data_IF_935641767351
#
_entry.id   IF_935641767351
#
_cell.length_a   1.000
_cell.length_b   1.000
_cell.length_c   1.000
_cell.angle_alpha   90.00
_cell.angle_beta   90.00
_cell.angle_gamma   90.00
#
_symmetry.space_group_name_H-M   'P 1'
#
loop_
_entity.id
_entity.type
_entity.pdbx_description
1 polymer ?
#
# COMPACT_ATOMS: atom_id res chain seq x y z
N UNK A 1 21.23 -1.34 1.45
CA UNK A 1 20.45 -1.36 -0.08
C UNK A 1 19.14 -2.20 0.49
N UNK A 2 18.41 -1.50 -0.61
CA UNK A 2 17.11 -1.75 -0.30
C UNK A 2 16.64 -3.47 -0.66
N UNK A 3 15.99 -4.01 -0.24
CA UNK A 3 15.30 -5.58 -0.78
C UNK A 3 14.11 -5.38 -0.48
N UNK A 4 13.41 -5.04 0.19
CA UNK A 4 11.81 -5.30 0.07
C UNK A 4 11.34 -6.50 0.54
N UNK A 5 10.03 -6.46 0.70
CA UNK A 5 9.47 -7.51 1.73
C UNK A 5 7.82 -7.32 0.63
N UNK A 6 6.67 -8.21 1.10
CA UNK A 6 5.81 -8.92 0.33
C UNK A 6 6.27 -9.24 -1.02
N UNK A 7 7.33 -9.77 -1.48
CA UNK A 7 7.46 -9.68 -2.73
C UNK A 7 6.55 -11.25 -4.16
N UNK A 8 6.20 -12.06 -2.86
CA UNK A 8 5.43 -12.68 -3.32
C UNK A 8 3.92 -12.60 -3.59
N UNK A 9 3.55 -11.92 -2.74
CA UNK A 9 2.06 -10.87 -2.70
C UNK A 9 2.08 -10.05 -4.38
N UNK A 10 3.39 -9.09 -4.31
CA UNK A 10 3.61 -8.21 -5.01
C UNK A 10 3.66 -8.70 -6.25
N UNK A 11 4.60 -10.09 -6.65
CA UNK A 11 4.49 -10.71 -8.22
C UNK A 11 3.33 -11.51 -8.66
N UNK A 12 2.60 -11.91 -7.69
CA UNK A 12 1.40 -12.60 -7.83
C UNK A 12 0.39 -11.15 -8.07
N UNK A 13 -0.01 -10.69 -7.86
CA UNK A 13 -1.01 -9.73 -7.85
C UNK A 13 -0.52 -8.63 -9.25
N UNK A 14 0.84 -8.53 -9.66
CA UNK A 14 0.84 -7.76 -10.73
C UNK A 14 1.13 -8.49 -12.12
N UNK A 15 1.15 -9.40 -12.03
CA UNK A 15 1.32 -10.81 -12.66
C UNK A 15 -0.64 -11.05 -13.18
N UNK A 16 -1.37 -11.03 -12.55
CA UNK A 16 -2.88 -11.18 -12.22
C UNK A 16 -3.46 -10.26 -12.82
N UNK A 17 -2.90 -8.71 -12.36
CA UNK A 17 -3.59 -7.52 -12.63
C UNK A 17 -3.55 -7.30 -14.66
N UNK A 18 -2.27 -8.04 -14.61
CA UNK A 18 -1.75 -7.52 -16.38
C UNK A 18 -2.57 -8.79 -17.27
N UNK A 19 -3.19 -10.07 -16.50
CA UNK A 19 -3.89 -10.97 -17.36
C UNK A 19 -5.26 -10.46 -16.93
N UNK A 20 -5.82 -9.83 -15.89
CA UNK A 20 -7.57 -9.38 -15.12
C UNK A 20 -7.46 -7.84 -16.07
N UNK A 21 -6.82 -7.54 -16.75
CA UNK A 21 -6.53 -5.49 -16.70
C UNK A 21 -6.42 -5.84 -18.69
N UNK A 22 -6.35 -7.07 -19.21
CA UNK A 22 -5.90 -7.60 -20.63
C UNK A 22 -4.58 -6.68 -20.98
N UNK A 23 -3.79 -6.29 -20.12
CA UNK A 23 -2.34 -5.75 -20.45
C UNK A 23 -1.48 -6.11 -21.34
N UNK A 24 -0.95 -5.67 -22.02
CA UNK A 24 0.72 -6.09 -22.59
C UNK A 24 1.74 -6.85 -21.70
N UNK A 25 1.82 -8.18 -20.89
CA UNK A 25 2.79 -8.75 -20.59
C UNK A 25 4.04 -8.57 -20.46
N UNK A 26 4.58 -7.78 -21.49
CA UNK A 26 5.85 -7.72 -21.87
C UNK A 26 6.19 -6.10 -21.29
N UNK A 27 5.69 -5.15 -21.26
CA UNK A 27 5.26 -3.41 -21.10
C UNK A 27 4.39 -3.22 -20.12
N UNK A 28 3.58 -3.92 -19.84
CA UNK A 28 2.66 -3.04 -18.45
C UNK A 28 3.14 -2.30 -17.34
N UNK A 29 2.86 -1.37 -16.94
CA UNK A 29 3.15 -0.63 -15.90
C UNK A 29 2.14 -1.02 -14.66
N UNK A 30 2.80 -1.22 -13.92
CA UNK A 30 1.45 -1.66 -13.11
C UNK A 30 2.19 -1.50 -11.51
N UNK A 31 1.35 -0.51 -10.62
CA UNK A 31 1.55 -0.10 -9.36
C UNK A 31 0.75 -1.37 -8.41
N UNK A 32 1.22 -2.17 -7.19
CA UNK A 32 0.77 -2.81 -6.49
C UNK A 32 1.13 -1.95 -5.76
N UNK A 33 -0.52 -1.74 -4.72
CA UNK A 33 -0.29 -1.18 -3.23
C UNK A 33 -1.28 -2.51 -2.07
N UNK A 34 0.03 -2.99 -1.86
CA UNK A 34 -0.36 -4.16 -0.91
C UNK A 34 0.01 -3.31 0.67
N UNK A 35 -1.86 -3.09 1.05
CA UNK A 35 -2.10 -2.62 2.42
C UNK A 35 -2.76 -3.32 2.99
N UNK A 36 -2.09 -3.77 4.43
CA UNK A 36 -2.43 -4.69 5.19
C UNK A 36 -1.53 -3.90 6.40
N UNK A 37 -1.95 -4.54 7.48
CA UNK A 37 -1.33 -3.75 9.09
C UNK A 37 0.46 -4.04 9.03
N UNK A 38 0.37 -4.72 7.40
CA UNK A 38 2.15 -3.74 7.03
C UNK A 38 2.31 -4.00 5.83
N UNK A 39 2.22 -2.25 4.77
CA UNK A 39 1.94 -1.96 4.30
C UNK A 39 2.90 -1.29 3.14
N UNK A 40 3.31 -2.29 1.61
CA UNK A 40 3.86 -1.66 1.22
C UNK A 40 3.87 -1.49 -0.58
N UNK A 41 4.22 -0.37 -1.17
CA UNK A 41 3.68 -0.29 -2.88
C UNK A 41 5.19 -0.70 -3.75
N UNK A 42 4.80 -1.51 -4.48
CA UNK A 42 5.96 -2.04 -5.77
C UNK A 42 5.27 -0.61 -7.01
N UNK A 43 6.29 -1.23 -7.91
CA UNK A 43 6.29 -0.61 -9.24
C UNK A 43 6.96 -1.94 -10.17
N UNK A 44 6.47 -2.66 -11.13
CA UNK A 44 6.58 -3.44 -12.48
C UNK A 44 6.24 -3.15 -13.67
N UNK A 45 7.39 -3.55 -14.27
CA UNK A 45 7.19 -3.50 -15.90
C UNK A 45 7.25 -5.02 -16.45
N UNK A 46 6.38 -5.44 -17.00
CA UNK A 46 6.09 -6.56 -17.45
C UNK A 46 6.15 -7.69 -16.57
N UNK A 47 5.94 -7.23 -15.23
CA UNK A 47 5.92 -8.48 -13.78
C UNK A 47 7.17 -8.06 -13.10
N UNK A 48 8.10 -7.26 -13.56
CA UNK A 48 9.28 -7.63 -13.04
C UNK A 48 9.47 -5.99 -12.11
N UNK A 49 9.80 -6.03 -10.85
CA UNK A 49 9.84 -4.98 -10.18
C UNK A 49 11.54 -4.27 -9.95
N UNK A 50 10.67 -3.23 -10.48
CA UNK A 50 11.21 -1.81 -10.86
C UNK A 50 12.13 -1.29 -9.27
N UNK A 51 10.74 -0.97 -8.38
CA UNK A 51 10.87 -0.08 -7.37
C UNK A 51 9.95 -0.27 -6.36
N UNK A 52 10.41 -0.53 -5.46
CA UNK A 52 9.13 -1.10 -3.67
C UNK A 52 9.80 -0.10 -2.37
N UNK A 53 8.35 0.09 -1.77
CA UNK A 53 8.97 1.21 -1.08
C UNK A 53 9.16 0.65 0.68
N UNK A 54 9.39 -0.66 0.88
CA UNK A 54 10.20 -1.06 1.75
C UNK A 54 11.83 -1.52 1.57
N UNK A 55 12.17 -1.71 2.60
CA UNK A 55 13.42 -0.62 2.72
C UNK A 55 14.90 -2.00 2.74
N UNK A 56 15.93 -1.88 3.36
CA UNK A 56 16.58 -2.79 4.04
C UNK A 56 15.77 -4.11 4.95
N UNK A 57 15.58 -3.11 5.49
CA UNK A 57 14.10 -3.83 6.49
C UNK A 57 12.60 -3.27 6.30
N UNK A 58 11.20 -3.93 7.17
CA UNK A 58 9.79 -3.74 6.78
C UNK A 58 9.70 -2.48 7.58
N UNK A 59 10.47 -1.62 7.79
CA UNK A 59 10.06 -0.20 8.45
C UNK A 59 10.11 1.23 7.87
N UNK A 60 10.36 1.36 6.28
CA UNK A 60 10.80 2.25 5.52
C UNK A 60 9.08 2.05 4.38
N UNK A 61 9.20 2.96 4.26
CA UNK A 61 8.03 3.41 3.39
C UNK A 61 6.61 4.05 3.74
N UNK A 62 5.79 3.31 3.51
CA UNK A 62 4.27 3.79 3.66
C UNK A 62 4.39 3.46 5.55
N UNK A 63 2.89 4.63 5.95
CA UNK A 63 2.55 4.62 7.55
C UNK A 63 2.13 2.93 7.15
N UNK A 64 2.14 2.73 8.80
CA UNK A 64 1.37 1.09 8.75
C UNK A 64 0.90 0.88 10.00
N UNK A 65 0.24 -0.20 10.20
CA UNK A 65 -0.35 -0.39 12.00
C UNK A 65 -0.06 0.33 12.98
N UNK A 66 1.77 -0.01 13.42
CA UNK A 66 2.65 0.63 14.57
C UNK A 66 3.91 0.49 13.90
N UNK A 67 4.59 0.58 12.65
CA UNK A 67 5.28 0.94 11.71
C UNK A 67 5.10 2.57 11.81
N UNK A 68 6.21 3.24 11.72
CA UNK A 68 6.37 5.08 11.70
C UNK A 68 6.02 5.20 10.21
N UNK A 69 6.62 4.04 8.81
CA UNK A 69 7.09 4.53 7.61
C UNK A 69 8.75 5.48 7.39
N UNK A 70 8.27 6.37 6.43
CA UNK A 70 9.68 7.31 6.61
C UNK A 70 9.21 8.66 7.55
N UNK A 71 10.63 8.79 7.60
CA UNK A 71 11.04 9.92 8.65
C UNK A 71 12.22 10.65 8.55
N UNK A 72 12.56 11.72 8.46
CA UNK A 72 13.85 12.47 8.88
C UNK A 72 14.34 11.64 9.27
N UNK A 73 15.78 11.16 9.41
CA UNK A 73 16.73 10.71 9.90
C UNK A 73 16.96 11.13 10.92
N UNK A 74 17.52 12.64 10.83
CA UNK A 74 17.73 13.34 12.38
C UNK A 74 16.93 13.42 13.68
N UNK A 75 15.34 13.24 13.33
CA UNK A 75 14.70 12.95 14.15
C UNK A 75 15.20 11.44 15.17
N UNK A 76 15.56 10.78 14.67
CA UNK A 76 16.14 9.45 15.95
C UNK A 76 16.98 10.00 17.11
N UNK A 77 18.11 10.70 16.54
CA UNK A 77 19.03 11.48 17.37
C UNK A 77 18.34 12.62 18.42
N UNK A 78 17.82 13.28 17.59
CA UNK A 78 17.13 14.20 18.37
C UNK A 78 15.81 13.81 19.53
N UNK A 79 15.70 12.57 19.26
CA UNK A 79 14.36 12.18 20.47
C UNK A 79 15.18 10.95 21.15
N UNK A 80 16.58 10.49 20.74
CA UNK A 80 16.89 10.09 21.75
C UNK A 80 17.91 10.77 22.89
N UNK A 81 18.08 12.18 22.30
CA UNK A 81 19.49 12.77 23.51
C UNK A 81 17.93 13.40 24.32
N UNK A 82 16.73 14.03 24.00
CA UNK A 82 15.72 14.75 24.63
C UNK A 82 15.38 14.08 25.55
N UNK A 83 14.79 12.45 25.04
CA UNK A 83 14.13 11.62 26.28
C UNK A 83 14.70 10.64 26.62
N UNK A 84 16.37 10.95 26.87
CA UNK A 84 17.74 9.62 26.90
C UNK A 84 17.10 8.10 26.83
N UNK A 85 16.65 7.96 25.34
CA UNK A 85 16.76 6.80 25.02
C UNK A 85 17.61 6.08 24.38
N UNK A 86 17.40 4.92 24.61
CA UNK A 86 19.06 4.19 23.54
C UNK A 86 18.57 4.14 21.99
N UNK A 87 19.45 3.80 21.39
CA UNK A 87 18.69 3.54 19.48
C UNK A 87 17.79 2.36 19.75
N UNK A 88 18.21 1.04 20.32
CA UNK A 88 17.34 0.52 20.18
C UNK A 88 15.75 0.59 20.94
N UNK A 89 15.57 1.50 21.58
CA UNK A 89 14.70 1.95 22.53
C UNK A 89 14.13 2.80 21.96
N UNK A 90 14.47 3.48 20.87
CA UNK A 90 14.13 4.20 19.48
C UNK A 90 13.36 3.67 18.44
N UNK A 91 13.87 2.83 18.14
CA UNK A 91 13.80 1.32 16.99
C UNK A 91 12.68 0.90 17.25
N UNK A 92 12.58 0.20 18.62
CA UNK A 92 11.00 -0.26 19.37
C UNK A 92 9.88 0.40 19.48
N UNK A 93 9.93 1.82 19.65
CA UNK A 93 8.92 2.89 19.61
C UNK A 93 8.49 2.65 17.86
N UNK A 94 9.82 3.10 16.94
CA UNK A 94 8.96 2.98 15.49
C UNK A 94 8.62 1.49 15.18
N UNK A 95 8.31 0.54 15.59
CA UNK A 95 8.17 -0.79 15.06
C UNK A 95 7.15 -0.76 15.77
N UNK A 96 6.65 -0.48 16.72
CA UNK A 96 5.39 -1.07 17.63
C UNK A 96 4.45 0.27 17.74
N UNK A 97 5.18 1.29 18.43
CA UNK A 97 4.50 2.36 19.02
C UNK A 97 4.20 3.83 18.24
N UNK A 98 4.33 3.45 17.18
CA UNK A 98 4.42 4.18 15.95
C UNK A 98 3.25 4.44 14.67
N UNK A 99 3.36 4.76 13.24
CA UNK A 99 2.43 4.52 12.49
C UNK A 99 0.94 5.09 13.01
N UNK A 100 -0.34 4.31 12.13
CA UNK A 100 -1.49 5.27 12.49
C UNK A 100 -2.04 4.67 14.22
N UNK A 101 -1.51 3.84 14.84
CA UNK A 101 -1.85 3.65 16.29
C UNK A 101 -1.17 4.90 17.22
N UNK A 102 0.24 5.34 16.54
CA UNK A 102 1.40 6.22 17.33
C UNK A 102 0.47 8.07 16.76
N UNK A 103 -0.11 7.82 15.85
CA UNK A 103 -0.56 8.77 15.08
C UNK A 103 -2.48 9.69 15.86
N UNK A 104 -3.00 8.59 15.71
CA UNK A 104 -4.08 8.36 16.02
C UNK A 104 -4.37 8.22 17.95
N UNK A 105 -2.89 8.81 18.62
CA UNK A 105 -3.01 8.33 20.10
C UNK A 105 -3.23 7.81 20.74
N UNK A 106 -3.19 6.22 20.14
CA UNK A 106 -3.32 4.70 20.88
C UNK A 106 -4.89 4.40 20.66
N UNK A 107 -5.50 4.69 19.63
CA UNK A 107 -6.94 4.51 19.57
C UNK A 107 -6.99 2.45 18.88
N UNK A 108 -5.95 2.72 17.90
CA UNK A 108 -5.90 0.87 17.02
C UNK A 108 -4.95 1.18 16.51
N UNK A 109 -3.95 0.07 16.16
CA UNK A 109 -3.61 0.03 14.80
C UNK A 109 -4.39 -0.54 13.65
N UNK A 110 -5.77 -1.05 13.79
CA UNK A 110 -6.36 -1.39 13.23
C UNK A 110 -7.10 -0.24 12.31
N UNK A 111 -7.48 -0.11 11.21
CA UNK A 111 -7.69 0.51 10.03
C UNK A 111 -9.71 1.00 10.18
N UNK A 112 -10.22 -0.69 10.74
CA UNK A 112 -11.47 -0.61 10.75
C UNK A 112 -11.83 -0.09 12.07
N UNK A 113 -11.01 -0.26 13.29
CA UNK A 113 -11.44 0.72 14.47
C UNK A 113 -11.36 2.41 14.01
N UNK A 114 -10.40 2.48 13.58
CA UNK A 114 -10.00 3.67 13.22
C UNK A 114 -11.02 4.54 12.66
N UNK A 115 -11.26 3.68 11.03
CA UNK A 115 -12.86 4.66 10.39
C UNK A 115 -13.99 4.20 11.32
N UNK A 116 -14.23 3.83 12.04
CA UNK A 116 -15.26 3.75 13.17
C UNK A 116 -14.95 4.61 13.83
N UNK A 117 -13.96 5.13 14.69
CA UNK A 117 -13.60 6.06 15.45
C UNK A 117 -13.81 7.62 14.85
N UNK A 118 -13.44 7.92 13.50
CA UNK A 118 -13.43 8.72 12.59
C UNK A 118 -15.40 9.17 11.96
N UNK A 119 -15.74 7.96 11.67
CA UNK A 119 -17.49 8.16 11.71
C UNK A 119 -18.50 8.39 12.42
N UNK A 120 -17.32 8.38 14.40
CA UNK A 120 -18.00 8.98 15.27
C UNK A 120 -17.96 10.59 15.53
N UNK A 121 -16.74 10.99 15.13
CA UNK A 121 -16.72 12.43 15.45
C UNK A 121 -15.28 12.43 15.67
N UNK A 122 -14.36 11.79 15.69
CA UNK A 122 -12.72 11.40 16.33
C UNK A 122 -12.29 12.41 15.12
N UNK A 123 -11.70 13.64 15.24
CA UNK A 123 -11.01 14.35 14.20
C UNK A 123 -9.43 13.52 13.90
N UNK A 124 -8.89 13.21 15.13
CA UNK A 124 -7.62 12.68 15.04
C UNK A 124 -7.32 11.21 14.74
N UNK A 125 -8.50 10.39 14.39
CA UNK A 125 -8.43 9.33 13.71
C UNK A 125 -8.65 9.68 12.17
N UNK A 126 -9.79 10.69 11.69
CA UNK A 126 -9.97 11.46 10.68
C UNK A 126 -8.30 11.53 9.33
N UNK A 127 -8.00 12.39 10.51
CA UNK A 127 -6.24 13.08 9.95
C UNK A 127 -5.98 11.70 10.04
N UNK A 128 -5.57 11.11 10.76
CA UNK A 128 -4.43 10.01 10.74
C UNK A 128 -5.11 8.93 9.09
N UNK A 129 -5.97 8.39 8.87
CA UNK A 129 -6.60 8.22 7.86
C UNK A 129 -6.09 8.66 6.43
N UNK A 130 -6.32 9.98 6.87
CA UNK A 130 -6.19 10.89 5.71
C UNK A 130 -4.69 11.21 5.21
N UNK A 131 -3.81 11.32 6.55
CA UNK A 131 -2.71 11.04 6.29
C UNK A 131 -1.39 9.69 5.39
N UNK A 132 -2.07 8.91 6.44
CA UNK A 132 -1.91 7.34 5.33
C UNK A 132 -2.53 7.38 4.12
N UNK A 133 -4.04 7.80 3.76
CA UNK A 133 -4.21 8.03 2.15
C UNK A 133 -3.22 8.49 1.58
N UNK A 134 -2.88 10.06 1.91
CA UNK A 134 -1.92 10.40 1.20
C UNK A 134 -0.34 10.20 0.98
N UNK A 135 0.18 9.45 1.97
CA UNK A 135 1.52 8.33 2.01
C UNK A 135 1.70 7.53 0.88
N UNK A 136 0.12 6.46 0.89
CA UNK A 136 -0.31 5.78 -0.42
C UNK A 136 0.07 6.81 -1.99
N UNK A 137 -0.63 7.80 -1.62
CA UNK A 137 -1.07 8.82 -3.20
C UNK A 137 0.89 9.26 -3.32
N UNK A 138 0.94 9.45 -2.46
CA UNK A 138 2.80 10.19 -2.76
C UNK A 138 3.70 9.00 -3.37
N UNK A 139 3.85 7.74 -3.03
CA UNK A 139 4.33 6.73 -3.49
C UNK A 139 3.96 6.47 -4.69
N UNK A 140 2.66 6.19 -5.04
CA UNK A 140 1.76 5.97 -6.26
C UNK A 140 2.31 6.60 -7.22
N UNK A 141 2.15 8.32 -6.94
CA UNK A 141 3.32 9.03 -8.11
C UNK A 141 4.35 9.27 -8.30
N UNK A 142 5.34 8.92 -7.15
CA UNK A 142 6.96 8.48 -7.50
C UNK A 142 7.00 7.60 -7.93
N UNK A 143 6.38 6.31 -8.25
CA UNK A 143 6.30 5.16 -8.94
C UNK A 143 5.70 4.99 -10.35
N UNK A 144 4.92 6.12 -10.75
CA UNK A 144 4.19 6.34 -11.98
C UNK A 144 5.73 7.33 -12.67
N UNK A 145 6.31 8.05 -11.34
CA UNK A 145 7.60 8.52 -12.55
C UNK A 145 8.92 7.47 -12.86
N UNK A 146 9.08 6.59 -11.80
CA UNK A 146 10.15 5.56 -12.01
C UNK A 146 9.91 4.90 -12.87
N UNK A 147 8.38 4.76 -13.92
CA UNK A 147 8.04 4.06 -14.94
C UNK A 147 8.12 4.29 -16.02
N UNK A 148 8.25 5.91 -16.05
CA UNK A 148 7.55 7.11 -16.77
C UNK A 148 6.22 6.82 -17.56
N UNK A 149 5.04 6.65 -16.38
CA UNK A 149 3.71 6.29 -16.90
C UNK A 149 3.40 4.98 -15.77
N UNK A 150 1.93 4.61 -15.94
CA UNK A 150 1.18 3.27 -15.08
C UNK A 150 0.09 3.51 -15.93
N UNK A 151 -0.07 1.53 -16.53
CA UNK A 151 -1.33 1.13 -17.15
C UNK A 151 -2.48 1.13 -15.86
N UNK A 152 -2.07 0.00 -14.61
CA UNK A 152 -3.07 -0.14 -13.74
C UNK A 152 -2.36 0.20 -12.34
N UNK A 153 -3.17 0.33 -11.15
CA UNK A 153 -2.68 0.62 -10.17
C UNK A 153 -3.80 -0.74 -9.22
N UNK A 154 -3.42 -1.45 -8.39
CA UNK A 154 -3.91 -2.47 -7.92
C UNK A 154 -3.83 -2.47 -6.49
N UNK A 155 -5.58 -2.34 -5.47
CA UNK A 155 -5.47 -2.59 -4.46
C UNK A 155 -5.12 -3.98 -3.89
N UNK A 156 -4.61 -4.92 -2.82
CA UNK A 156 -4.54 -5.79 -2.33
C UNK A 156 -4.59 -5.88 -0.84
N UNK A 157 -4.40 -7.25 -0.17
CA UNK A 157 -4.34 -7.08 1.36
C UNK A 157 -5.38 -7.00 2.30
N UNK A 158 -5.26 -7.02 3.35
CA UNK A 158 -6.31 -7.13 4.28
C UNK A 158 -7.30 -5.84 4.03
N UNK A 159 -6.35 -4.38 4.37
CA UNK A 159 -7.00 -3.27 3.98
C UNK A 159 -7.10 -2.98 2.20
N UNK A 160 -6.60 -3.18 1.68
CA UNK A 160 -6.39 -2.69 0.23
C UNK A 160 -8.00 -3.39 -0.34
N UNK A 161 -8.12 -4.77 -0.16
CA UNK A 161 -9.05 -5.46 -0.92
C UNK A 161 -10.22 -4.82 0.04
N UNK A 162 -10.76 -4.95 1.34
CA UNK A 162 -12.13 -4.61 2.32
C UNK A 162 -12.21 -2.98 2.30
N UNK A 163 -11.64 -2.45 2.98
CA UNK A 163 -11.45 -1.11 2.72
C UNK A 163 -11.86 -0.12 2.14
N UNK A 164 -13.49 -0.37 1.43
CA UNK A 164 -13.52 0.73 0.25
C UNK A 164 -13.50 2.09 0.19
N UNK A 165 -14.18 2.24 1.84
CA UNK A 165 -13.60 3.67 2.06
C UNK A 165 -12.16 4.38 1.83
N UNK A 166 -11.33 3.68 1.88
CA UNK A 166 -9.88 4.33 1.88
C UNK A 166 -9.31 4.21 0.46
N UNK A 167 -9.69 3.45 -0.44
CA UNK A 167 -9.77 3.91 -2.05
C UNK A 167 -9.78 5.18 -2.23
N UNK A 168 -11.32 5.36 -2.52
CA UNK A 168 -11.78 6.96 -2.84
C UNK A 168 -10.69 8.41 -2.05
N UNK A 169 -10.22 8.13 -0.80
CA UNK A 169 -9.40 9.13 -0.07
C UNK A 169 -7.85 8.99 -1.24
N UNK A 170 -7.28 7.76 -1.73
CA UNK A 170 -6.26 8.03 -2.25
C UNK A 170 -6.35 8.36 -3.58
N UNK A 171 -7.52 7.70 -4.28
CA UNK A 171 -7.72 8.38 -5.70
C UNK A 171 -8.01 9.87 -5.93
N UNK A 172 -8.45 10.62 -4.76
CA UNK A 172 -8.59 11.48 -5.19
C UNK A 172 -7.41 12.53 -5.43
N UNK A 173 -6.49 12.23 -4.89
CA UNK A 173 -4.73 12.54 -5.64
C UNK A 173 -4.03 12.40 -6.68
N UNK A 174 -5.39 11.44 -7.43
CA UNK A 174 -4.20 10.77 -8.70
C UNK A 174 -5.08 11.40 -9.87
N UNK A 175 -6.08 12.20 -10.02
CA UNK A 175 -6.76 12.37 -11.12
C UNK A 175 -5.66 13.14 -12.06
N UNK A 176 -4.93 13.83 -11.78
CA UNK A 176 -3.82 14.37 -13.03
C UNK A 176 -3.42 13.01 -13.85
N UNK A 177 -3.65 11.96 -13.45
CA UNK A 177 -2.88 11.08 -14.22
C UNK A 177 -4.30 10.25 -14.91
N UNK A 178 -5.00 10.85 -14.72
CA UNK A 178 -6.58 10.42 -15.73
C UNK A 178 -7.06 9.26 -15.12
N UNK A 179 -6.88 8.78 -13.60
CA UNK A 179 -7.80 8.00 -12.90
C UNK A 179 -9.18 8.53 -12.70
N UNK A 180 -9.89 8.23 -12.80
CA UNK A 180 -11.26 7.87 -12.28
C UNK A 180 -12.18 6.32 -11.64
N UNK A 181 -12.21 7.04 -10.13
CA UNK A 181 -12.71 6.03 -9.79
C UNK A 181 -14.41 5.50 -9.82
N UNK A 182 -14.74 4.49 -9.93
CA UNK A 182 -16.05 4.15 -10.08
C UNK A 182 -16.58 3.48 -8.74
N UNK A 183 -17.03 4.23 -8.11
CA UNK A 183 -17.24 3.99 -6.37
C UNK A 183 -18.03 2.46 -6.13
N UNK A 184 -19.27 2.70 -7.04
CA UNK A 184 -19.81 1.68 -6.83
C UNK A 184 -19.46 0.27 -7.13
N UNK A 185 -18.76 0.25 -8.38
CA UNK A 185 -18.01 -0.84 -8.53
C UNK A 185 -16.79 -1.39 -7.60
N UNK A 186 -16.06 -0.20 -7.02
CA UNK A 186 -15.66 -0.01 -5.88
C UNK A 186 -15.94 -0.52 -4.54
N UNK A 187 -17.24 -0.69 -4.15
CA UNK A 187 -17.71 -1.20 -3.10
C UNK A 187 -18.45 -2.56 -3.05
N UNK A 188 -18.80 -2.92 -4.42
CA UNK A 188 -18.81 -4.57 -5.08
C UNK A 188 -17.52 -5.10 -5.09
N UNK A 189 -16.47 -4.47 -5.03
CA UNK A 189 -15.07 -5.38 -5.49
C UNK A 189 -14.83 -5.58 -3.57
N UNK A 190 -15.26 -5.59 -2.82
CA UNK A 190 -14.38 -6.03 -1.45
C UNK A 190 -13.86 -7.57 -1.45
N UNK A 191 -13.11 -8.03 -0.83
CA UNK A 191 -12.43 -9.57 -1.02
C UNK A 191 -13.14 -10.36 -2.47
N UNK A 192 -12.96 -9.91 -3.42
CA UNK A 192 -13.27 -10.30 -5.14
C UNK A 192 -12.19 -9.12 -5.43
N UNK A 193 -12.08 -10.04 -6.71
CA UNK A 193 -11.37 -9.42 -7.77
C UNK A 193 -12.20 -8.63 -9.15
N UNK A 194 -11.78 -7.31 -9.06
CA UNK A 194 -12.65 -6.51 -9.78
C UNK A 194 -11.95 -5.38 -10.56
N UNK A 195 -12.55 -4.83 -11.59
CA UNK A 195 -12.14 -3.12 -11.61
C UNK A 195 -13.20 -2.64 -11.35
N UNK A 196 -12.12 -1.25 -10.96
CA UNK A 196 -13.39 -0.31 -9.97
C UNK A 196 -13.03 1.11 -10.63
N UNK A 197 -12.11 1.34 -11.84
CA UNK A 197 -12.10 2.46 -12.98
C UNK A 197 -13.13 2.38 -13.46
N UNK A 198 -13.49 3.79 -13.84
CA UNK A 198 -14.31 3.77 -14.76
C UNK A 198 -14.04 3.30 -16.41
N UNK A 199 -15.04 3.26 -16.84
CA UNK A 199 -14.71 2.87 -18.78
C UNK A 199 -13.87 4.25 -19.21
N UNK A 200 -14.09 5.34 -18.77
CA UNK A 200 -13.24 6.72 -19.35
C UNK A 200 -11.66 6.45 -18.67
N UNK A 201 -11.41 6.13 -17.66
CA UNK A 201 -10.35 6.34 -16.76
C UNK A 201 -8.94 5.49 -17.55
N UNK A 202 -8.16 6.54 -17.46
CA UNK A 202 -6.69 6.41 -18.66
C UNK A 202 -6.15 5.32 -18.02
N UNK A 203 -6.11 5.17 -16.07
CA UNK A 203 -5.38 4.12 -15.99
C UNK A 203 -6.53 2.96 -15.50
N UNK A 204 -6.29 1.72 -15.20
CA UNK A 204 -7.17 0.78 -14.94
C UNK A 204 -6.96 0.95 -13.29
N UNK A 205 -7.86 0.85 -12.56
CA UNK A 205 -7.84 0.75 -10.96
C UNK A 205 -8.67 -0.77 -10.83
N UNK A 206 -7.92 -1.59 -10.13
CA UNK A 206 -7.71 -2.97 -10.04
C UNK A 206 -8.35 -3.21 -8.34
N UNK A 207 -8.94 -4.09 -7.97
CA UNK A 207 -8.85 -4.65 -6.52
C UNK A 207 -8.54 -5.83 -6.81
N UNK A 208 -7.68 -6.86 -6.85
CA UNK A 208 -7.12 -8.31 -6.93
C UNK A 208 -6.78 -8.35 -5.50
N UNK A 209 -7.21 -10.01 -4.53
CA UNK A 209 -7.08 -10.73 -3.51
C UNK A 209 -5.62 -11.33 -3.63
N UNK A 210 -4.62 -10.64 -2.70
CA UNK A 210 -3.57 -11.74 -2.74
C UNK A 210 -3.72 -12.87 -2.35
N UNK A 211 -3.08 -13.55 -2.89
CA UNK A 211 -3.15 -15.44 -2.11
C UNK A 211 -1.32 -16.34 -2.71
N UNK A 212 -0.81 -15.58 -1.40
CA UNK A 212 0.56 -16.16 -1.41
C UNK A 212 0.93 -17.28 -1.38
N UNK A 213 -0.06 -18.25 -0.56
CA UNK A 213 -0.20 -19.91 -0.75
C UNK A 213 -0.16 -20.27 -1.98
N UNK A 214 -1.12 -19.94 -2.88
CA UNK A 214 -1.19 -20.42 -3.86
C UNK A 214 -0.25 -19.42 -4.94
N UNK A 215 0.60 -18.68 -4.57
CA UNK A 215 1.96 -18.26 -5.34
C UNK A 215 2.91 -19.64 -5.06
N UNK A 216 2.90 -19.69 -4.14
CA UNK A 216 4.04 -20.73 -3.65
C UNK A 216 3.93 -21.76 -4.01
N UNK A 217 2.93 -22.69 -3.87
CA UNK A 217 2.28 -24.07 -4.54
C UNK A 217 2.67 -24.08 -5.98
N UNK A 218 2.36 -22.36 -6.64
CA UNK A 218 2.59 -22.46 -8.31
C UNK A 218 4.14 -23.23 -8.30
N UNK A 219 5.17 -22.08 -7.80
CA UNK A 219 6.49 -21.90 -7.61
C UNK A 219 7.04 -23.41 -7.10
N UNK A 220 6.52 -24.27 -6.09
CA UNK A 220 6.98 -25.33 -5.73
C UNK A 220 6.45 -26.77 -6.76
N UNK A 221 5.42 -26.18 -7.44
CA UNK A 221 5.25 -27.80 -8.69
C UNK A 221 5.82 -27.25 -10.02
N UNK A 222 6.31 -25.68 -10.00
CA UNK A 222 6.90 -25.41 -11.11
C UNK A 222 8.37 -26.21 -10.81
N UNK A 223 9.00 -26.30 -9.28
CA UNK A 223 10.03 -26.83 -9.08
C UNK A 223 10.55 -28.61 -9.05
N UNK A 224 9.13 -29.22 -8.91
CA UNK A 224 9.05 -30.46 -8.60
C UNK A 224 8.95 -31.49 -9.60
N UNK A 225 8.54 -30.70 -10.65
CA UNK A 225 8.27 -31.27 -12.34
C UNK A 225 9.64 -31.48 -12.88
#
# INVERSE_FOLDING_TARGET
RRYGFHGTSHSFVSKETIKFANLDPKTAKVIVCHLGNGASISASIGGKCVDTSMGLTPLEGLIMGTRSGDLDPAIIEYLCNHENLTVSEMLNILNKKSGVLGMSGGISSDFRDLNAAANEGNEVAKVTLEAYAYRVAKYIGSYTAAMNGVDAITFTAGVGENAAWLRPMVCKYLGFLGVELDEAASQKACGVEGIISTPESKVKLCVIPTNEELAIARETLALVK
#
